data_IF_558177875109
#
_entry.id   IF_558177875109
#
_cell.length_a   1.000
_cell.length_b   1.000
_cell.length_c   1.000
_cell.angle_alpha   90.00
_cell.angle_beta   90.00
_cell.angle_gamma   90.00
#
_symmetry.space_group_name_H-M   'P 1'
#
loop_
_entity.id
_entity.type
_entity.pdbx_description
1 polymer ?
#
# COMPACT_ATOMS: atom_id res chain seq x y z
N UNK A 1 -34.74 -22.61 23.79
CA UNK A 1 -34.57 -21.00 21.78
C UNK A 1 -33.67 -20.67 22.52
N UNK A 2 -32.68 -19.88 21.87
CA UNK A 2 -31.05 -19.14 22.16
C UNK A 2 -31.30 -17.83 21.71
N UNK A 3 -30.94 -16.71 22.51
CA UNK A 3 -31.29 -15.68 22.55
C UNK A 3 -30.43 -15.34 21.13
N UNK A 4 -30.92 -14.89 20.42
CA UNK A 4 -29.70 -13.83 19.10
C UNK A 4 -29.62 -12.77 19.84
N UNK A 5 -28.45 -12.50 20.00
CA UNK A 5 -27.54 -11.48 20.12
C UNK A 5 -27.91 -10.24 19.36
N UNK A 6 -28.69 -9.50 20.25
CA UNK A 6 -28.98 -8.03 19.86
C UNK A 6 -27.41 -7.36 20.13
N UNK A 7 -26.78 -6.53 18.73
CA UNK A 7 -25.66 -5.39 18.87
C UNK A 7 -24.86 -5.95 18.14
N UNK A 8 -24.72 -6.47 16.64
CA UNK A 8 -23.96 -6.50 15.93
C UNK A 8 -24.44 -5.50 15.08
N UNK A 9 -23.62 -4.49 14.95
CA UNK A 9 -23.94 -3.40 13.82
C UNK A 9 -24.34 -3.93 12.68
N UNK A 10 -24.72 -4.03 11.90
CA UNK A 10 -24.58 -4.15 10.03
C UNK A 10 -23.41 -3.41 9.98
N UNK A 11 -22.63 -4.27 8.95
CA UNK A 11 -21.27 -3.52 8.26
C UNK A 11 -21.92 -2.88 7.14
N UNK A 12 -21.51 -1.21 7.75
CA UNK A 12 -21.60 -0.13 6.88
C UNK A 12 -21.10 -0.41 5.16
N UNK A 13 -21.65 0.47 4.19
CA UNK A 13 -20.88 -0.15 2.63
C UNK A 13 -19.40 -0.10 2.96
N UNK A 14 -18.57 1.21 4.13
CA UNK A 14 -17.17 0.91 3.86
C UNK A 14 -16.66 -0.55 4.05
N UNK A 15 -17.45 -0.83 5.38
CA UNK A 15 -16.80 -1.93 5.88
C UNK A 15 -16.73 -3.20 4.90
N UNK A 16 -17.81 -3.66 3.89
CA UNK A 16 -18.20 -4.11 3.48
C UNK A 16 -16.82 -4.18 1.94
N UNK A 17 -16.73 -2.94 1.95
CA UNK A 17 -15.13 -2.59 0.34
C UNK A 17 -14.11 -2.80 1.40
N UNK A 18 -14.04 -2.83 2.73
CA UNK A 18 -12.84 -3.10 3.52
C UNK A 18 -12.46 -4.65 3.28
N UNK A 19 -13.55 -5.32 3.61
CA UNK A 19 -13.64 -6.73 3.63
C UNK A 19 -13.14 -7.63 2.50
N UNK A 20 -13.66 -6.85 1.02
CA UNK A 20 -13.72 -7.00 -0.01
C UNK A 20 -12.20 -7.24 -0.26
N UNK A 21 -11.89 -5.88 0.01
CA UNK A 21 -10.33 -5.61 -1.17
C UNK A 21 -9.28 -6.08 0.03
N UNK A 22 -9.23 -6.53 1.04
CA UNK A 22 -8.88 -7.40 2.01
C UNK A 22 -8.58 -9.46 1.41
N UNK A 23 -9.99 -9.62 1.18
CA UNK A 23 -10.19 -10.97 0.56
C UNK A 23 -9.73 -10.94 -0.64
N UNK A 24 -9.64 -10.05 -1.85
CA UNK A 24 -9.60 -9.72 -3.12
C UNK A 24 -7.61 -9.64 -2.82
N UNK A 25 -7.17 -8.93 -1.91
CA UNK A 25 -5.68 -8.99 -1.54
C UNK A 25 -4.71 -10.40 -1.12
N UNK A 26 -6.13 -10.92 -0.46
CA UNK A 26 -5.53 -12.38 0.05
C UNK A 26 -5.06 -13.12 -1.15
N UNK A 27 -6.17 -12.92 -1.96
CA UNK A 27 -6.61 -14.25 -3.36
C UNK A 27 -5.62 -13.25 -4.70
N UNK A 28 -4.70 -12.23 -4.33
CA UNK A 28 -4.43 -11.54 -5.12
C UNK A 28 -4.63 -11.59 -6.60
N UNK A 29 -5.82 -10.62 -6.44
CA UNK A 29 -6.70 -10.88 -7.65
C UNK A 29 -7.12 -9.35 -7.99
N UNK A 30 -6.14 -8.88 -9.05
CA UNK A 30 -5.80 -7.85 -9.51
C UNK A 30 -7.41 -6.95 -10.07
N UNK A 31 -7.75 -7.82 -10.76
CA UNK A 31 -8.71 -7.72 -11.58
C UNK A 31 -10.09 -7.22 -10.74
N UNK A 32 -10.27 -7.75 -9.84
CA UNK A 32 -11.32 -7.65 -8.52
C UNK A 32 -10.98 -6.46 -7.84
N UNK A 33 -9.40 -6.11 -7.68
CA UNK A 33 -9.29 -4.44 -6.61
C UNK A 33 -9.82 -3.38 -7.51
N UNK A 34 -9.58 -3.49 -8.90
CA UNK A 34 -9.88 -2.52 -9.86
C UNK A 34 -10.96 -2.02 -9.86
N UNK A 35 -11.72 -3.25 -9.78
CA UNK A 35 -13.48 -2.64 -9.53
C UNK A 35 -13.74 -2.37 -8.69
N UNK A 36 -12.95 -2.18 -7.26
CA UNK A 36 -13.28 -1.51 -6.21
C UNK A 36 -12.55 0.18 -6.29
N UNK A 37 -11.37 0.26 -6.60
CA UNK A 37 -10.50 1.09 -6.82
C UNK A 37 -10.67 2.05 -7.72
N UNK A 38 -10.93 1.63 -9.09
CA UNK A 38 -11.20 2.43 -10.33
C UNK A 38 -12.72 3.43 -10.06
N UNK A 39 -13.18 2.69 -8.92
CA UNK A 39 -14.50 3.33 -9.45
C UNK A 39 -15.47 3.51 -7.95
N UNK A 40 -14.25 3.89 -7.22
CA UNK A 40 -14.37 4.72 -5.67
C UNK A 40 -14.20 6.26 -5.75
N UNK A 41 -14.98 7.24 -5.49
CA UNK A 41 -14.58 9.06 -5.30
C UNK A 41 -13.05 8.36 -4.20
N UNK A 42 -12.36 9.61 -4.86
CA UNK A 42 -10.64 9.52 -3.78
C UNK A 42 -10.93 9.31 -2.28
N UNK A 43 -12.24 9.97 -1.78
CA UNK A 43 -12.42 9.68 -0.16
C UNK A 43 -12.47 8.77 0.10
N UNK A 44 -13.33 7.91 -0.45
CA UNK A 44 -13.96 6.94 0.02
C UNK A 44 -12.74 5.86 -0.40
N UNK A 45 -11.79 5.73 -1.64
CA UNK A 45 -11.00 5.00 -1.29
C UNK A 45 -10.04 5.01 -0.32
N UNK A 46 -9.54 6.39 0.37
CA UNK A 46 -8.36 6.71 1.11
C UNK A 46 -9.15 5.80 2.23
N UNK A 47 -10.57 5.91 2.34
CA UNK A 47 -11.23 5.40 3.76
C UNK A 47 -10.79 3.54 3.64
N UNK A 48 -10.92 3.10 2.26
CA UNK A 48 -11.05 1.98 2.17
C UNK A 48 -9.89 1.02 1.90
N UNK A 49 -8.85 1.78 1.78
CA UNK A 49 -7.52 1.95 1.61
C UNK A 49 -6.91 1.55 3.00
N UNK A 50 -6.81 2.46 3.90
CA UNK A 50 -6.13 2.89 5.44
C UNK A 50 -7.08 1.98 5.85
N UNK A 51 -8.50 1.20 5.63
CA UNK A 51 -9.23 0.33 6.34
C UNK A 51 -8.27 -1.49 5.93
N UNK A 52 -8.19 -1.56 4.63
CA UNK A 52 -7.16 -2.60 4.26
C UNK A 52 -5.70 -2.45 5.26
N UNK A 53 -5.22 -1.29 4.92
CA UNK A 53 -4.03 -1.71 5.59
C UNK A 53 -4.32 -1.96 6.98
N UNK A 54 -5.02 -1.47 7.82
CA UNK A 54 -5.55 -1.56 9.08
C UNK A 54 -5.80 -3.09 9.50
N UNK A 55 -6.34 -3.58 8.58
CA UNK A 55 -7.05 -5.22 8.73
C UNK A 55 -5.78 -6.58 7.92
N UNK A 56 -4.51 -6.02 7.30
CA UNK A 56 -3.63 -6.46 6.65
C UNK A 56 -2.41 -6.21 7.60
N UNK A 57 -2.34 -5.55 8.75
CA UNK A 57 -1.02 -4.87 9.45
C UNK A 57 -0.07 -6.55 9.93
N UNK A 58 -0.67 -7.10 10.05
CA UNK A 58 0.16 -9.10 10.24
C UNK A 58 -0.02 -9.44 9.21
N UNK A 59 -0.21 -9.55 8.15
CA UNK A 59 -0.35 -10.44 6.82
C UNK A 59 0.76 -9.73 5.96
N UNK A 60 1.83 -9.76 6.33
CA UNK A 60 3.26 -8.78 5.45
C UNK A 60 3.36 -9.51 3.99
N UNK A 61 2.57 -10.61 3.89
CA UNK A 61 2.87 -10.84 2.67
C UNK A 61 1.77 -10.39 1.86
N UNK A 62 0.75 -10.11 1.96
CA UNK A 62 -0.37 -9.68 1.32
C UNK A 62 -0.15 -8.03 1.32
N UNK A 63 0.36 -7.48 2.37
CA UNK A 63 0.57 -6.25 2.32
C UNK A 63 1.50 -6.02 1.48
N UNK A 64 2.38 -6.84 1.20
CA UNK A 64 3.46 -6.58 0.08
C UNK A 64 3.49 -7.15 -0.95
N UNK A 65 2.50 -7.85 -1.46
CA UNK A 65 1.93 -7.78 -2.54
C UNK A 65 0.72 -6.64 -3.26
N UNK A 66 0.10 -6.58 -2.35
CA UNK A 66 -0.54 -5.14 -2.35
C UNK A 66 0.41 -4.22 -2.68
N UNK A 67 0.92 -3.76 -1.84
CA UNK A 67 2.05 -2.17 -2.40
C UNK A 67 2.91 -2.61 -3.90
N UNK A 68 2.80 -4.19 -4.35
CA UNK A 68 3.07 -4.25 -5.63
C UNK A 68 1.76 -4.11 -6.57
N UNK A 69 0.78 -4.37 -6.40
CA UNK A 69 -0.62 -4.14 -6.85
C UNK A 69 -0.45 -2.57 -7.67
N UNK A 70 -0.11 -1.61 -6.06
CA UNK A 70 -0.72 -0.09 -6.52
C UNK A 70 0.16 0.61 -7.48
N UNK A 71 2.01 -0.21 -7.21
CA UNK A 71 2.82 -0.04 -8.58
C UNK A 71 2.74 -0.14 -9.47
N UNK A 72 1.62 -1.32 -9.95
CA UNK A 72 1.42 -1.58 -11.18
C UNK A 72 0.46 -0.74 -11.76
N UNK A 73 -0.55 -0.43 -10.81
CA UNK A 73 -1.64 0.74 -11.27
C UNK A 73 -1.28 2.01 -11.79
N UNK A 74 -0.32 2.59 -11.01
CA UNK A 74 0.72 3.62 -10.87
C UNK A 74 1.29 3.45 -12.70
N UNK A 75 1.85 2.40 -13.17
CA UNK A 75 2.61 2.42 -14.30
C UNK A 75 2.45 1.17 -15.18
N UNK A 76 3.05 0.73 -16.60
CA UNK A 76 3.12 0.45 -17.50
C UNK A 76 3.47 -1.27 -16.84
N UNK A 77 2.85 -2.43 -17.15
CA UNK A 77 3.14 -3.76 -16.52
C UNK A 77 4.14 -4.48 -16.52
N UNK A 78 4.71 -3.46 -17.51
CA UNK A 78 7.10 -4.03 -17.85
C UNK A 78 7.98 -4.25 -16.28
N UNK A 79 7.06 -3.48 -15.90
CA UNK A 79 8.25 -3.46 -14.68
C UNK A 79 7.89 -4.46 -13.33
N UNK A 80 6.81 -4.75 -13.32
CA UNK A 80 6.36 -6.20 -12.22
C UNK A 80 6.49 -7.39 -12.92
N UNK A 81 6.18 -7.35 -14.31
CA UNK A 81 6.51 -8.79 -14.94
C UNK A 81 8.05 -8.89 -14.90
N UNK A 82 8.80 -8.10 -14.14
CA UNK A 82 9.97 -8.31 -14.01
C UNK A 82 10.38 -10.06 -13.14
N UNK A 83 11.08 -11.17 -13.06
CA UNK A 83 10.41 -12.35 -12.57
C UNK A 83 11.49 -12.43 -11.02
N UNK A 84 11.64 -10.85 -10.20
CA UNK A 84 11.97 -10.24 -9.00
C UNK A 84 10.94 -9.79 -8.46
N UNK A 85 9.69 -9.13 -8.80
CA UNK A 85 9.05 -8.30 -8.34
C UNK A 85 9.75 -7.10 -7.05
N UNK A 86 10.45 -6.48 -7.50
CA UNK A 86 11.19 -5.72 -6.89
C UNK A 86 10.70 -4.86 -5.72
N UNK A 87 9.52 -3.98 -6.17
CA UNK A 87 8.53 -3.51 -5.49
C UNK A 87 8.50 -4.20 -4.38
N UNK A 88 7.66 -5.31 -4.09
CA UNK A 88 7.06 -6.78 -3.43
C UNK A 88 8.15 -6.91 -2.41
N UNK A 89 9.64 -7.32 -3.02
CA UNK A 89 10.33 -7.57 -2.36
C UNK A 89 10.78 -6.33 -1.02
N UNK A 90 10.89 -5.74 -1.71
CA UNK A 90 11.93 -4.11 -0.93
C UNK A 90 11.07 -3.62 0.46
N UNK A 91 9.23 -3.78 -0.38
CA UNK A 91 8.14 -3.90 0.22
C UNK A 91 7.76 -4.34 2.02
N UNK A 92 8.33 -5.67 1.36
CA UNK A 92 8.29 -6.82 2.50
C UNK A 92 9.28 -7.23 3.57
N UNK A 93 10.68 -6.36 3.14
CA UNK A 93 11.99 -5.70 3.94
C UNK A 93 11.78 -5.04 4.47
N UNK A 94 11.03 -3.60 4.21
CA UNK A 94 10.85 -2.56 5.07
C UNK A 94 9.59 -2.73 6.26
N UNK A 95 8.52 -3.41 5.65
CA UNK A 95 8.01 -3.70 6.51
C UNK A 95 8.32 -4.70 7.82
N UNK A 96 9.24 -5.79 7.71
CA UNK A 96 9.60 -6.36 8.59
C UNK A 96 10.52 -5.41 9.71
N UNK A 97 11.14 -4.48 9.35
CA UNK A 97 12.04 -3.17 10.03
C UNK A 97 10.67 -2.47 10.13
N UNK A 98 9.56 -3.07 10.32
CA UNK A 98 8.40 -1.96 11.12
C UNK A 98 7.86 -0.58 10.33
N UNK A 99 8.62 -0.31 9.17
CA UNK A 99 8.10 0.55 7.98
C UNK A 99 6.71 0.69 7.75
N UNK A 100 5.88 1.34 7.90
CA UNK A 100 4.34 1.20 7.58
C UNK A 100 4.00 1.43 6.03
N UNK A 101 3.25 0.71 4.71
CA UNK A 101 3.11 1.46 3.13
C UNK A 101 2.29 2.52 3.81
N UNK A 102 2.66 3.47 2.89
CA UNK A 102 1.95 4.72 2.68
C UNK A 102 1.60 5.90 3.78
N UNK A 103 2.90 5.31 4.79
CA UNK A 103 3.19 6.10 5.86
C UNK A 103 4.40 6.59 6.22
N UNK A 104 5.63 5.10 6.46
CA UNK A 104 6.48 5.15 6.20
C UNK A 104 7.47 5.43 5.36
N UNK A 105 6.89 4.81 3.99
CA UNK A 105 7.23 4.58 2.45
C UNK A 105 6.20 4.11 1.58
N UNK A 106 6.67 4.68 0.22
CA UNK A 106 5.26 4.79 -0.96
C UNK A 106 6.09 4.02 -2.37
N UNK A 107 5.40 2.58 -2.54
CA UNK A 107 5.98 1.95 -3.86
C UNK A 107 5.14 3.07 -4.93
N UNK A 108 6.48 3.30 -5.82
CA UNK A 108 6.42 4.23 -6.76
C UNK A 108 6.68 3.90 -8.11
N UNK A 109 6.44 4.26 -9.46
CA UNK A 109 6.73 4.33 -10.97
C UNK A 109 7.86 4.09 -10.90
N UNK A 110 8.08 3.30 -11.88
CA UNK A 110 10.02 3.07 -12.61
C UNK A 110 10.56 1.67 -11.71
N UNK A 111 9.75 1.34 -10.52
CA UNK A 111 10.44 0.17 -9.83
C UNK A 111 10.75 0.63 -8.91
N UNK A 112 10.32 1.69 -8.01
CA UNK A 112 11.12 2.83 -6.93
C UNK A 112 10.10 2.73 -5.27
N UNK A 113 11.07 3.12 -4.65
CA UNK A 113 10.29 3.33 -3.24
C UNK A 113 10.59 4.60 -2.69
N UNK A 114 9.68 5.48 -2.63
CA UNK A 114 10.07 6.12 -2.15
C UNK A 114 9.49 6.22 -0.63
N UNK A 115 10.77 7.04 0.11
CA UNK A 115 10.83 6.86 1.56
C UNK A 115 10.06 8.22 2.14
N UNK A 116 9.17 7.75 3.02
CA UNK A 116 8.28 9.16 3.86
C UNK A 116 8.73 9.71 4.83
N UNK A 117 9.06 8.36 5.50
CA UNK A 117 10.13 8.65 6.97
C UNK A 117 10.86 8.31 7.16
N UNK A 118 12.14 9.41 7.05
CA UNK A 118 13.71 9.23 6.45
C UNK A 118 14.01 9.13 8.08
N UNK A 119 13.81 9.44 9.03
CA UNK A 119 14.23 8.84 10.38
C UNK A 119 14.35 7.78 11.01
N UNK A 120 12.94 6.93 10.49
CA UNK A 120 12.49 5.66 10.46
C UNK A 120 13.53 4.92 9.67
N UNK A 121 13.79 5.27 8.54
CA UNK A 121 14.77 5.11 7.78
C UNK A 121 16.16 4.43 8.00
N UNK A 122 16.94 5.71 8.60
CA UNK A 122 18.07 5.78 8.97
C UNK A 122 18.53 5.45 10.21
N UNK A 123 17.05 5.01 11.19
CA UNK A 123 17.35 3.82 11.88
C UNK A 123 17.73 2.85 11.60
N UNK A 124 17.15 2.35 10.29
CA UNK A 124 17.57 1.16 9.75
C UNK A 124 19.04 0.44 9.82
N UNK A 125 19.41 -1.04 10.34
CA UNK A 125 21.15 -1.62 10.13
C UNK A 125 21.23 -0.97 8.81
N UNK A 126 22.37 -0.37 8.62
CA UNK A 126 22.93 0.19 7.36
C UNK A 126 23.37 -0.81 6.46
N UNK A 127 22.94 -2.10 6.37
CA UNK A 127 23.18 -3.44 5.35
C UNK A 127 21.42 -2.92 4.59
N UNK A 128 20.82 -3.08 5.51
CA UNK A 128 19.54 -2.48 4.77
C UNK A 128 19.38 -1.27 3.99
N UNK A 129 19.98 -0.47 4.44
CA UNK A 129 20.02 1.01 4.22
C UNK A 129 20.45 0.54 2.45
N UNK A 130 21.94 0.21 2.28
CA UNK A 130 22.66 -0.07 1.29
C UNK A 130 21.96 -1.10 0.46
N UNK A 131 20.97 -2.32 0.99
CA UNK A 131 20.47 -3.03 0.07
C UNK A 131 18.76 -1.79 -0.69
N UNK A 132 18.24 -1.26 0.02
CA UNK A 132 17.45 -0.36 -0.19
C UNK A 132 18.26 0.98 -1.22
N UNK A 133 18.88 1.50 -0.97
CA UNK A 133 19.65 2.65 -1.53
C UNK A 133 20.36 1.79 -3.11
N UNK A 134 20.74 0.81 -3.05
CA UNK A 134 21.54 -0.06 -3.73
C UNK A 134 20.46 -0.81 -4.87
N UNK A 135 19.43 -0.91 -4.83
CA UNK A 135 18.32 -1.06 -5.59
C UNK A 135 17.31 0.16 -6.43
N UNK A 136 17.47 1.21 -5.79
CA UNK A 136 16.89 2.54 -6.20
C UNK A 136 17.94 3.25 -6.11
N UNK A 137 17.41 4.64 -6.84
CA UNK A 137 17.35 5.93 -6.78
C UNK A 137 16.67 6.43 -5.54
N UNK A 138 17.18 6.20 -4.50
CA UNK A 138 16.20 6.61 -3.23
C UNK A 138 16.21 7.92 -3.39
N UNK A 139 14.66 9.00 -3.72
CA UNK A 139 14.61 10.60 -3.82
C UNK A 139 14.57 10.63 -2.34
N UNK A 140 15.54 10.92 -1.56
CA UNK A 140 15.36 11.91 -0.38
C UNK A 140 14.20 13.13 -0.54
N UNK A 141 13.41 12.83 -0.05
CA UNK A 141 12.24 13.77 0.22
C UNK A 141 12.14 14.05 1.63
N UNK A 142 12.22 15.25 2.19
CA UNK A 142 11.39 16.14 3.47
C UNK A 142 10.34 15.27 3.80
N UNK A 143 9.78 14.78 4.99
CA UNK A 143 8.71 14.08 5.41
C UNK A 143 7.09 15.22 4.96
N UNK A 144 7.74 16.29 4.77
CA UNK A 144 6.81 17.50 4.40
C UNK A 144 6.29 17.49 2.78
N UNK A 145 7.58 17.32 1.98
CA UNK A 145 6.98 17.03 0.49
C UNK A 145 6.58 15.69 0.63
N UNK A 146 7.13 14.67 1.02
CA UNK A 146 6.46 13.13 0.73
C UNK A 146 4.98 13.72 1.58
N UNK A 147 4.75 13.92 2.46
CA UNK A 147 2.96 14.45 2.86
C UNK A 147 2.43 15.24 1.58
N UNK A 148 3.31 15.95 0.93
CA UNK A 148 2.66 16.86 -0.28
C UNK A 148 2.38 15.94 -1.72
N UNK A 149 3.49 15.58 -1.93
CA UNK A 149 3.37 14.04 -2.96
C UNK A 149 1.95 13.31 -2.63
N UNK A 150 2.27 12.72 -1.82
CA UNK A 150 1.07 11.64 -0.82
C UNK A 150 -0.38 12.53 -1.09
N UNK A 151 -0.69 13.83 -0.72
CA UNK A 151 -1.63 14.50 -0.99
C UNK A 151 -1.86 14.57 -2.59
N UNK A 152 -0.99 15.40 -3.23
CA UNK A 152 -0.58 15.48 -4.86
C UNK A 152 -1.12 14.12 -5.40
N UNK A 153 -1.08 12.69 -5.56
CA UNK A 153 -0.71 11.47 -6.03
C UNK A 153 -2.53 11.29 -5.95
N UNK A 154 -2.70 11.24 -4.36
CA UNK A 154 -4.57 11.47 -4.25
C UNK A 154 -4.80 12.39 -5.12
N UNK A 155 -4.02 13.33 -5.77
CA UNK A 155 -5.34 14.71 -5.88
C UNK A 155 -5.67 14.38 -7.84
N UNK A 156 -3.89 13.80 -7.99
CA UNK A 156 -4.23 13.07 -9.27
C UNK A 156 -4.65 11.83 -9.82
N UNK A 157 -5.28 11.40 -8.69
CA UNK A 157 -5.83 9.91 -8.92
C UNK A 157 -7.56 10.52 -8.90
N UNK A 158 -7.17 11.90 -8.14
CA UNK A 158 -9.10 12.68 -8.10
C UNK A 158 -9.09 13.35 -9.44
N UNK A 159 -8.76 13.11 -10.59
CA UNK A 159 -8.81 13.76 -11.84
C UNK A 159 -8.59 12.93 -12.84
N UNK A 160 -10.48 12.99 -13.18
CA UNK A 160 -10.90 11.48 -14.32
C UNK A 160 -11.10 10.43 -13.85
#
# INVERSE_FOLDING_TARGET
MASKGFGKTQPTKIDKLIGQAVEYSRRREPEALDKIFDNLPVEMNNKVLKGTLRELNKDIDTLSWLCGYFASEINSSDDNDKPRQPIILLSKLLMKYRLAPFIDFMPYTGCRITIINYEKFEALPAKVQQAINGAFEVLERSTEEAQQINDALLAEMLVD
#
